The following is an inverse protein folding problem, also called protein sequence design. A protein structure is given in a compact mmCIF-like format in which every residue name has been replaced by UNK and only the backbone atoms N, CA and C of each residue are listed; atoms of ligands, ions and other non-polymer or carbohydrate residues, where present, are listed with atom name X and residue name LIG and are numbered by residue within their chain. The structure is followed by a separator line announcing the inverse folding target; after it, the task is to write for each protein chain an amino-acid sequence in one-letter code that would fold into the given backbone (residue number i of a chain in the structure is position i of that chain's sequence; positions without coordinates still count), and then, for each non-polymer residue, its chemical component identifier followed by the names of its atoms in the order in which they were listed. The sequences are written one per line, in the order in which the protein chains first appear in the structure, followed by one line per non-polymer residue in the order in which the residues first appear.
data_IF_756290999048
#
_entry.id   IF_756290999048
#
_cell.length_a   1.000
_cell.length_b   1.000
_cell.length_c   1.000
_cell.angle_alpha   90.00
_cell.angle_beta   90.00
_cell.angle_gamma   90.00
#
_symmetry.space_group_name_H-M   'P 1'
#
loop_
_entity.id
_entity.type
_entity.pdbx_description
1 polymer ?
#
# COMPACT_ATOMS: atom_id res chain seq x y z
N UNK A 1 -4.57 11.78 0.83
CA UNK A 1 -4.30 11.48 2.33
C UNK A 1 -3.61 12.96 2.67
N UNK A 2 -2.39 13.63 1.78
CA UNK A 2 -1.38 14.57 1.71
C UNK A 2 -1.79 15.82 1.89
N UNK A 3 -3.12 16.20 1.95
CA UNK A 3 -3.85 17.37 2.14
C UNK A 3 -3.87 17.98 4.03
N UNK A 4 -4.01 16.98 4.88
CA UNK A 4 -4.32 17.17 6.25
C UNK A 4 -3.05 17.27 6.97
N UNK A 5 -3.27 17.52 8.03
CA UNK A 5 -1.84 17.54 8.86
C UNK A 5 -1.52 16.38 9.66
N UNK A 6 -2.29 16.07 10.21
CA UNK A 6 -2.43 14.74 11.13
C UNK A 6 -1.62 13.59 10.12
N UNK A 7 -0.63 12.83 10.67
CA UNK A 7 0.29 11.66 10.18
C UNK A 7 -1.10 11.02 10.28
N UNK A 8 -1.06 10.15 8.83
CA UNK A 8 -2.10 8.60 8.60
C UNK A 8 -0.81 7.80 8.60
N UNK A 9 -1.39 6.56 9.75
CA UNK A 9 -1.09 5.50 9.40
C UNK A 9 -1.61 4.28 9.13
N UNK A 10 -1.72 3.51 7.79
CA UNK A 10 -1.68 2.71 7.24
C UNK A 10 -1.30 1.28 7.32
N UNK A 11 -2.10 0.39 7.64
CA UNK A 11 -2.06 -1.25 7.98
C UNK A 11 -2.84 -1.80 6.71
N UNK A 12 -2.24 -3.24 6.51
CA UNK A 12 -2.68 -3.85 5.56
C UNK A 12 -3.06 -4.72 6.47
N UNK A 13 -4.25 -5.31 5.99
CA UNK A 13 -4.94 -6.40 6.68
C UNK A 13 -5.38 -7.37 5.23
N UNK A 14 -4.97 -8.77 5.43
CA UNK A 14 -5.73 -9.38 4.58
C UNK A 14 -4.64 -9.14 3.10
N UNK A 15 -5.10 -8.28 2.04
CA UNK A 15 -4.27 -7.63 0.65
C UNK A 15 -4.84 -6.14 0.53
N UNK A 16 -3.57 -5.60 -0.16
CA UNK A 16 -3.66 -4.08 -0.77
C UNK A 16 -3.18 -4.46 -1.89
N UNK A 17 -4.30 -4.32 -2.94
CA UNK A 17 -4.05 -4.24 -4.73
C UNK A 17 -4.44 -3.30 -4.92
N UNK A 18 -3.53 -2.97 -6.21
CA UNK A 18 -4.40 -1.98 -7.18
C UNK A 18 -3.93 -0.77 -6.17
N UNK A 19 -5.55 -0.03 -6.26
CA UNK A 19 -5.20 1.41 -5.97
C UNK A 19 -5.24 1.50 -3.93
N UNK A 20 -5.35 -0.27 -3.64
CA UNK A 20 -5.24 -0.21 -2.14
C UNK A 20 -3.63 0.03 -1.74
N UNK A 21 -2.93 -0.35 -2.80
CA UNK A 21 -1.20 -0.37 -2.73
C UNK A 21 -1.04 0.81 -2.68
N UNK A 22 -1.55 1.93 -3.56
CA UNK A 22 -1.32 3.07 -3.82
C UNK A 22 -1.43 4.06 -2.27
N UNK A 23 -2.61 3.63 -1.81
CA UNK A 23 -3.31 4.12 -0.87
C UNK A 23 -2.27 3.54 0.89
N UNK A 24 -2.18 1.99 0.35
CA UNK A 24 -1.12 2.17 1.77
C UNK A 24 0.32 2.83 1.80
N UNK A 25 1.33 3.02 0.39
CA UNK A 25 1.94 3.52 0.63
C UNK A 25 2.13 5.00 0.88
N UNK A 26 1.08 5.64 0.49
CA UNK A 26 0.30 6.72 0.82
C UNK A 26 0.63 7.40 2.18
N UNK A 27 0.77 6.25 2.87
CA UNK A 27 0.62 6.86 4.56
C UNK A 27 1.67 7.71 5.00
N UNK A 28 1.87 7.74 5.72
CA UNK A 28 3.14 8.86 6.60
C UNK A 28 4.22 8.01 6.87
N UNK A 29 5.50 8.08 6.22
CA UNK A 29 6.82 7.25 6.41
C UNK A 29 7.23 6.86 7.77
N UNK A 30 7.63 5.46 8.01
CA UNK A 30 7.38 5.28 9.36
C UNK A 30 5.93 4.51 9.89
N UNK A 31 5.01 4.96 9.53
CA UNK A 31 3.97 4.43 9.76
C UNK A 31 2.77 3.57 8.91
N UNK A 32 3.88 2.79 8.10
CA UNK A 32 3.18 2.13 6.96
C UNK A 32 3.18 0.53 7.20
N UNK A 33 2.18 -0.13 7.76
CA UNK A 33 2.62 -1.61 8.08
C UNK A 33 1.46 -2.53 7.68
N UNK A 34 2.27 -4.03 7.66
CA UNK A 34 1.56 -5.04 6.94
C UNK A 34 1.31 -5.68 8.28
N UNK A 35 0.30 -7.03 7.98
CA UNK A 35 0.76 -8.64 8.54
C UNK A 35 1.67 -9.32 7.96
N UNK A 36 2.03 -10.42 8.26
CA UNK A 36 2.98 -10.60 7.65
C UNK A 36 2.37 -12.08 6.69
N UNK A 37 1.25 -12.60 6.95
CA UNK A 37 0.44 -13.26 5.78
C UNK A 37 -0.78 -12.50 4.82
N UNK A 38 -0.01 -10.89 4.81
CA UNK A 38 -0.94 -9.74 3.71
C UNK A 38 -0.21 -9.74 1.89
N UNK A 39 -1.18 -9.95 1.12
CA UNK A 39 -0.60 -9.66 -0.13
C UNK A 39 -0.60 -8.64 -0.24
N UNK A 40 0.32 -7.83 -1.27
CA UNK A 40 1.00 -6.38 -1.76
C UNK A 40 0.68 -6.76 -3.62
N UNK A 41 -0.46 -6.21 -4.34
CA UNK A 41 -0.26 -6.08 -5.23
C UNK A 41 -0.16 -4.93 -6.24
N UNK A 42 1.03 -4.27 -7.04
CA UNK A 42 0.85 -3.39 -8.00
C UNK A 42 0.74 -3.93 -9.23
N UNK A 43 -0.19 -3.39 -10.38
CA UNK A 43 -0.42 -3.59 -11.99
C UNK A 43 -0.27 -2.32 -12.69
N UNK A 44 -0.79 -2.49 -13.64
CA UNK A 44 -0.56 -0.94 -14.60
C UNK A 44 -2.50 -0.62 -14.55
N UNK A 45 -2.51 0.52 -15.05
CA UNK A 45 -4.17 1.16 -15.25
C UNK A 45 -4.76 0.49 -15.94
N UNK A 46 -5.38 -0.79 -15.80
CA UNK A 46 -6.81 -0.68 -16.99
C UNK A 46 -8.01 0.47 -17.48
N UNK A 47 -7.56 0.28 -18.20
CA UNK A 47 -8.62 1.27 -19.03
C UNK A 47 -9.43 1.09 -21.04
N UNK A 48 -10.04 1.07 -20.88
CA UNK A 48 -10.22 1.45 -22.33
C UNK A 48 -12.08 2.19 -22.95
N UNK A 49 -11.93 2.69 -24.23
CA UNK A 49 -12.75 3.37 -24.89
C UNK A 49 -13.42 2.61 -26.39
N UNK A 50 -14.18 2.44 -26.59
CA UNK A 50 -14.80 3.13 -28.29
C UNK A 50 -15.30 3.77 -28.35
N UNK A 51 -15.57 3.98 -29.40
CA UNK A 51 -16.37 5.23 -30.24
C UNK A 51 -15.99 6.30 -31.13
N UNK A 52 -15.98 7.56 -31.43
CA UNK A 52 -15.74 8.15 -32.53
C UNK A 52 -14.26 8.84 -32.23
N UNK A 53 -13.35 8.63 -33.35
CA UNK A 53 -12.08 9.20 -33.49
C UNK A 53 -11.50 9.93 -32.78
N UNK A 54 -12.16 11.03 -32.70
CA UNK A 54 -11.87 12.53 -31.66
C UNK A 54 -11.99 11.70 -30.34
N UNK A 55 -13.19 11.29 -30.12
CA UNK A 55 -13.43 10.60 -28.98
C UNK A 55 -12.51 10.10 -27.98
N UNK A 56 -11.72 9.05 -28.59
CA UNK A 56 -10.64 7.83 -28.84
C UNK A 56 -9.32 8.49 -28.47
N UNK A 57 -9.25 9.78 -29.11
CA UNK A 57 -7.56 10.12 -28.73
C UNK A 57 -8.46 11.41 -27.68
N UNK A 58 -9.10 11.83 -26.95
CA UNK A 58 -9.60 12.29 -25.77
C UNK A 58 -9.27 11.19 -24.56
N UNK A 59 -9.91 10.40 -24.91
CA UNK A 59 -9.85 9.10 -23.65
C UNK A 59 -8.44 8.75 -23.64
N UNK A 60 -7.78 8.55 -24.97
CA UNK A 60 -6.27 7.76 -24.72
C UNK A 60 -5.17 8.85 -23.99
N UNK A 61 -5.79 10.00 -24.01
CA UNK A 61 -4.82 10.95 -23.41
C UNK A 61 -5.02 11.39 -22.05
N UNK A 62 -6.25 11.05 -21.63
CA UNK A 62 -6.64 10.86 -20.09
C UNK A 62 -6.06 9.76 -19.50
N UNK A 63 -6.10 8.47 -19.78
CA UNK A 63 -5.43 7.09 -19.63
C UNK A 63 -4.05 7.14 -19.85
N UNK A 64 -3.49 7.98 -20.39
CA UNK A 64 -1.61 8.03 -20.34
C UNK A 64 -1.26 9.35 -19.02
N UNK A 65 -2.39 10.75 -19.15
CA UNK A 65 -2.17 11.65 -17.70
C UNK A 65 -2.12 10.75 -16.42
N UNK A 66 -3.65 9.78 -16.61
CA UNK A 66 -3.22 8.70 -15.38
C UNK A 66 -2.20 8.19 -14.89
N UNK A 67 -2.01 7.20 -15.81
CA UNK A 67 -0.65 6.49 -15.91
C UNK A 67 0.15 6.73 -15.33
N UNK A 68 0.75 8.47 -15.87
CA UNK A 68 2.01 9.07 -16.00
C UNK A 68 2.34 9.37 -13.88
N UNK A 69 0.57 9.94 -13.76
CA UNK A 69 0.22 10.35 -12.30
C UNK A 69 0.49 8.87 -11.34
N UNK A 70 -0.28 8.26 -11.63
CA UNK A 70 0.35 6.68 -10.42
C UNK A 70 1.71 6.47 -10.20
N UNK A 71 2.08 6.74 -11.40
CA UNK A 71 3.80 6.04 -11.62
C UNK A 71 4.56 6.73 -10.91
N UNK A 72 4.58 8.19 -11.19
CA UNK A 72 5.22 9.31 -10.66
C UNK A 72 4.50 8.96 -8.88
N UNK A 73 3.08 8.81 -8.14
CA UNK A 73 2.87 8.78 -6.93
C UNK A 73 3.61 7.27 -6.58
N UNK A 74 3.29 6.62 -6.89
CA UNK A 74 4.33 5.14 -6.86
C UNK A 74 6.11 5.48 -6.16
N UNK A 75 6.69 6.06 -6.99
CA UNK A 75 7.85 6.64 -7.19
C UNK A 75 8.26 7.73 -6.11
N UNK A 76 7.19 8.75 -5.41
CA UNK A 76 7.01 9.34 -4.35
C UNK A 76 7.13 8.52 -3.29
N UNK A 77 6.45 7.82 -3.07
CA UNK A 77 6.03 7.30 -1.81
C UNK A 77 6.75 6.32 -1.01
N UNK A 78 7.51 5.25 -2.88
CA UNK A 78 8.41 4.34 -2.61
C UNK A 78 9.79 4.51 -2.29
N UNK A 79 10.26 5.43 -2.87
CA UNK A 79 11.55 6.30 -3.07
C UNK A 79 12.34 6.05 -4.25
N UNK A 80 11.21 4.51 -5.19
CA UNK A 80 11.46 4.10 -6.40
C UNK A 80 12.04 5.17 -7.28
N UNK A 81 13.19 5.04 -8.34
CA UNK A 81 13.13 5.42 -9.85
C UNK A 81 11.49 4.96 -10.52
N UNK A 82 11.34 6.03 -10.47
CA UNK A 82 10.13 5.99 -12.10
C UNK A 82 10.26 4.67 -13.22
N UNK A 83 11.53 4.19 -13.68
CA UNK A 83 11.58 3.32 -14.64
C UNK A 83 11.59 1.91 -13.59
N UNK A 84 11.96 1.39 -12.77
CA UNK A 84 11.22 0.65 -11.76
C UNK A 84 10.36 0.17 -11.59
N UNK A 85 9.36 1.47 -11.30
CA UNK A 85 7.77 1.64 -10.63
C UNK A 85 6.90 0.84 -12.09
N UNK A 86 7.67 1.51 -13.46
CA UNK A 86 7.08 1.05 -14.40
C UNK A 86 7.28 -0.14 -15.18
N UNK A 87 8.76 -0.76 -15.04
CA UNK A 87 8.51 -2.51 -15.10
C UNK A 87 7.79 -3.01 -14.74
N UNK A 88 7.63 -2.21 -12.86
CA UNK A 88 6.75 -3.50 -12.31
C UNK A 88 5.41 -3.51 -12.10
N UNK A 89 5.13 -2.39 -12.86
CA UNK A 89 3.41 -2.19 -12.64
C UNK A 89 3.27 -2.46 -14.53
N UNK A 90 3.81 -3.22 -15.40
CA UNK A 90 3.65 -3.94 -16.88
C UNK A 90 2.84 -4.10 -16.46
N UNK A 91 2.87 -5.58 -15.82
CA UNK A 91 2.18 -6.61 -15.13
C UNK A 91 2.15 -6.89 -14.02
N UNK A 92 0.85 -7.55 -13.55
CA UNK A 92 0.43 -7.85 -12.05
C UNK A 92 2.04 -8.34 -11.09
N UNK A 93 2.36 -7.84 -10.27
CA UNK A 93 3.55 -8.27 -9.48
C UNK A 93 2.93 -7.99 -7.99
N UNK A 94 2.87 -9.58 -7.74
CA UNK A 94 2.33 -9.47 -6.49
C UNK A 94 4.35 -9.84 -5.41
N UNK A 95 3.36 -9.21 -3.80
CA UNK A 95 4.72 -9.02 -3.20
C UNK A 95 4.06 -9.61 -1.91
N UNK A 96 4.75 -10.43 -1.41
CA UNK A 96 4.92 -10.47 0.34
C UNK A 96 4.89 -9.38 1.00
N UNK A 97 4.86 -9.32 2.41
CA UNK A 97 4.90 -7.82 3.16
C UNK A 97 6.27 -7.25 2.97
N UNK A 98 7.46 -8.39 3.15
CA UNK A 98 8.91 -8.08 3.49
C UNK A 98 9.10 -7.46 1.82
N UNK A 99 9.03 -8.72 0.57
CA UNK A 99 8.89 -7.82 -0.51
C UNK A 99 8.91 -6.41 -0.97
N UNK A 100 7.62 -5.91 -0.58
CA UNK A 100 7.07 -5.02 -0.23
C UNK A 100 7.42 -3.76 0.72
N UNK A 101 7.99 -3.95 2.09
CA UNK A 101 8.79 -3.35 2.70
C UNK A 101 9.98 -3.20 2.05
N UNK A 102 10.94 -3.79 1.81
CA UNK A 102 12.15 -3.73 0.67
C UNK A 102 11.73 -2.78 -0.83
N UNK A 103 10.75 -2.98 -1.64
CA UNK A 103 10.61 -2.53 -2.44
C UNK A 103 10.04 -0.88 -2.21
N UNK A 104 9.39 -0.25 -0.38
CA UNK A 104 9.34 0.87 -0.14
C UNK A 104 7.90 0.96 0.34
N UNK A 105 7.12 0.08 -0.14
CA UNK A 105 5.37 0.67 -0.41
C UNK A 105 4.98 0.56 1.43
N UNK A 106 5.69 -0.58 2.16
CA UNK A 106 5.45 -0.43 3.93
C UNK A 106 6.94 0.01 4.61
N UNK A 107 6.61 -0.19 5.81
CA UNK A 107 7.93 0.48 6.19
C UNK A 107 8.50 -0.81 7.35
N UNK A 108 7.32 -1.64 7.88
CA UNK A 108 7.07 -2.43 8.85
C UNK A 108 6.22 -3.80 8.82
N UNK A 109 6.71 -5.18 9.44
CA UNK A 109 5.98 -5.94 8.88
C UNK A 109 5.52 -6.81 10.36
N UNK A 110 4.56 -6.37 10.88
CA UNK A 110 3.48 -6.48 12.47
C UNK A 110 3.27 -8.07 12.34
N UNK A 111 4.30 -8.84 13.23
CA UNK A 111 3.75 -10.13 13.87
C UNK A 111 2.63 -9.99 15.19
N UNK A 112 3.12 -9.21 16.18
CA UNK A 112 2.63 -9.26 17.57
C UNK A 112 2.18 -8.00 18.40
N UNK A 113 1.09 -8.05 18.75
CA UNK A 113 0.88 -6.90 19.13
C UNK A 113 1.21 -6.20 20.51
N UNK A 114 2.55 -5.09 20.96
CA UNK A 114 3.06 -5.19 21.79
C UNK A 114 1.70 -5.68 23.18
N UNK A 115 2.14 -6.28 24.15
CA UNK A 115 1.25 -6.60 25.21
C UNK A 115 0.57 -5.67 25.79
N UNK A 116 1.94 -4.46 26.12
CA UNK A 116 1.93 -2.81 27.01
C UNK A 116 0.73 -1.88 26.11
N UNK A 117 0.20 -1.93 25.38
CA UNK A 117 -1.29 -1.61 24.19
C UNK A 117 -2.73 -2.26 24.93
N UNK A 118 -2.45 -3.44 25.45
CA UNK A 118 -3.49 -3.99 25.87
C UNK A 118 -3.86 -3.69 27.43
N UNK A 119 -4.20 -2.49 28.10
CA UNK A 119 -4.52 -2.24 29.25
C UNK A 119 -6.40 -2.55 29.98
N UNK A 120 -7.53 -2.43 28.24
CA UNK A 120 -8.05 -2.24 28.02
C UNK A 120 -9.21 -3.39 28.23
N UNK A 121 -8.54 -4.82 27.47
CA UNK A 121 -9.38 -5.46 26.92
C UNK A 121 -9.07 -6.74 27.30
N UNK A 122 -9.67 -7.08 28.91
CA UNK A 122 -10.63 -8.29 29.05
C UNK A 122 -10.53 -8.61 30.68
N UNK A 123 -11.69 -7.93 30.76
CA UNK A 123 -11.81 -8.20 32.37
C UNK A 123 -11.40 -9.18 33.07
N UNK A 124 -10.60 -9.37 34.43
CA UNK A 124 -10.82 -10.58 35.25
C UNK A 124 -11.54 -12.17 34.90
N UNK A 125 -10.54 -13.35 35.01
CA UNK A 125 -10.64 -14.26 35.92
C UNK A 125 -9.31 -14.82 36.45
N UNK A 126 -8.87 -14.70 37.98
CA UNK A 126 -7.45 -15.23 38.10
C UNK A 126 -7.12 -16.71 38.27
N UNK A 127 -6.16 -16.73 37.57
CA UNK A 127 -4.98 -17.75 39.26
C UNK A 127 -4.03 -17.37 37.92
N UNK A 128 -3.06 -17.03 39.48
CA UNK A 128 -1.56 -16.77 38.87
C UNK A 128 -0.89 -18.34 39.37
N UNK A 129 0.44 -18.63 38.55
CA UNK A 129 1.61 -18.88 39.01
C UNK A 129 2.60 -18.54 38.59
N UNK A 130 3.48 -17.80 39.37
CA UNK A 130 4.98 -17.56 39.62
C UNK A 130 6.25 -17.28 38.54
N UNK A 131 6.85 -16.51 37.83
CA UNK A 131 8.18 -16.78 37.50
C UNK A 131 9.13 -17.31 38.72
N UNK A 132 9.72 -18.08 38.94
CA UNK A 132 10.87 -18.61 39.28
C UNK A 132 12.33 -18.17 38.02
#
# INVERSE_FOLDING_TARGET
MQYIRSPINTICLGQAASMASLLLAAGAKGERRSLPNATIMIHQLSGGYSGQAKDMAIHTKQIIRVWKSLNGLYAKHTGQNVSVIQKNMDRDCFMTPEEAKEFGIIDEVMDERPLTLVTDAVGCEGNGVKLD
#
